data_IF_149735619744
#
_entry.id   IF_149735619744
#
_cell.length_a   1.000
_cell.length_b   1.000
_cell.length_c   1.000
_cell.angle_alpha   90.00
_cell.angle_beta   90.00
_cell.angle_gamma   90.00
#
_symmetry.space_group_name_H-M   'P 1'
#
loop_
_entity.id
_entity.type
_entity.pdbx_description
1 polymer ?
#
# COMPACT_ATOMS: atom_id res chain seq x y z
N UNK A 1 -5.62 8.20 20.57
CA UNK A 1 -4.16 7.63 19.28
C UNK A 1 -4.56 8.68 18.62
N UNK A 2 -3.32 9.07 18.03
CA UNK A 2 -3.24 10.23 16.94
C UNK A 2 -3.58 9.59 15.42
N UNK A 3 -4.77 10.80 14.89
CA UNK A 3 -5.10 10.29 13.76
C UNK A 3 -4.18 10.18 12.06
N UNK A 4 -4.20 9.34 11.70
CA UNK A 4 -3.64 8.90 10.69
C UNK A 4 -4.88 8.68 8.85
N UNK A 5 -4.38 10.41 7.73
CA UNK A 5 -5.67 10.00 6.78
C UNK A 5 -5.41 9.26 5.65
N UNK A 6 -4.82 8.49 5.49
CA UNK A 6 -4.84 6.98 4.69
C UNK A 6 -5.99 6.68 3.96
N UNK A 7 -6.88 7.11 4.40
CA UNK A 7 -8.39 6.88 3.99
C UNK A 7 -8.82 8.37 2.78
N UNK A 8 -8.18 8.99 2.25
CA UNK A 8 -7.53 10.27 1.41
C UNK A 8 -7.12 9.59 0.25
N UNK A 9 -7.17 10.30 -0.93
CA UNK A 9 -6.17 10.45 -1.86
C UNK A 9 -4.61 10.61 -1.92
N UNK A 10 -4.51 11.31 -0.36
CA UNK A 10 -2.94 11.77 -0.13
C UNK A 10 -2.32 10.29 -0.01
N UNK A 11 -1.14 10.33 -0.04
CA UNK A 11 -0.26 8.93 0.19
C UNK A 11 0.08 9.07 1.51
N UNK A 12 0.11 8.08 2.45
CA UNK A 12 0.45 7.42 3.40
C UNK A 12 1.66 8.73 3.81
N UNK A 13 2.45 9.24 3.18
CA UNK A 13 3.62 9.63 3.42
C UNK A 13 3.22 11.80 3.76
N UNK A 14 2.69 11.54 3.17
CA UNK A 14 1.13 13.50 3.02
C UNK A 14 0.68 13.19 4.14
N UNK A 15 -0.24 11.90 4.67
CA UNK A 15 -1.15 12.00 5.44
C UNK A 15 -0.83 11.96 6.83
N UNK A 16 0.77 12.09 7.17
CA UNK A 16 1.20 11.69 8.51
C UNK A 16 1.65 12.87 9.04
N UNK A 17 1.95 14.05 7.95
CA UNK A 17 2.16 15.02 8.53
C UNK A 17 3.49 15.33 8.88
N UNK A 18 3.96 15.81 10.21
CA UNK A 18 5.07 16.10 10.87
C UNK A 18 5.59 15.22 11.57
N UNK A 19 5.20 13.99 11.85
CA UNK A 19 6.01 12.97 12.10
C UNK A 19 7.31 12.28 11.36
N UNK A 20 7.59 11.60 12.01
CA UNK A 20 8.97 10.81 11.12
C UNK A 20 8.52 9.59 10.66
N UNK A 21 8.34 9.60 9.54
CA UNK A 21 7.99 8.34 8.41
C UNK A 21 9.03 7.66 8.08
N UNK A 22 9.46 6.58 8.56
CA UNK A 22 10.53 5.61 7.63
C UNK A 22 9.60 4.54 7.00
N UNK A 23 10.27 3.87 5.80
CA UNK A 23 10.16 2.77 4.78
C UNK A 23 10.90 2.03 5.13
N UNK A 24 10.93 0.47 4.99
CA UNK A 24 11.72 -0.31 5.49
C UNK A 24 11.47 -1.30 4.19
N UNK A 25 11.96 -1.52 3.00
CA UNK A 25 12.20 -2.46 2.25
C UNK A 25 11.53 -4.10 2.24
N UNK A 26 10.66 -4.80 2.54
CA UNK A 26 10.68 -5.95 2.92
C UNK A 26 11.04 -7.13 1.53
N UNK A 27 10.04 -6.47 0.46
CA UNK A 27 10.52 -7.37 -1.16
C UNK A 27 10.57 -6.07 -1.54
N UNK A 28 11.72 -6.26 -2.63
CA UNK A 28 12.19 -5.23 -3.56
C UNK A 28 10.81 -5.94 -4.25
N UNK A 29 10.57 -4.32 -5.64
CA UNK A 29 9.74 -4.58 -6.75
C UNK A 29 10.34 -5.64 -7.32
N UNK A 30 9.45 -6.55 -8.00
CA UNK A 30 9.36 -7.44 -8.79
C UNK A 30 8.50 -8.10 -9.31
N UNK A 31 8.98 -8.41 -10.84
CA UNK A 31 7.50 -8.94 -11.24
C UNK A 31 6.76 -9.97 -11.53
N UNK A 32 6.33 -10.63 -10.71
CA UNK A 32 5.40 -11.58 -10.32
C UNK A 32 3.79 -12.03 -11.56
N UNK A 33 3.55 -13.16 -11.50
CA UNK A 33 2.15 -13.66 -12.49
C UNK A 33 1.10 -13.15 -11.06
N UNK A 34 -0.15 -13.08 -11.44
CA UNK A 34 -1.44 -12.63 -10.83
C UNK A 34 -1.74 -13.88 -9.87
N UNK A 35 -0.96 -14.23 -8.55
CA UNK A 35 -1.74 -15.73 -8.37
C UNK A 35 -2.74 -15.89 -7.03
N UNK A 36 -2.71 -14.34 -6.96
CA UNK A 36 -3.72 -13.92 -5.74
C UNK A 36 -4.75 -12.64 -6.12
N UNK A 37 -5.76 -12.79 -6.01
CA UNK A 37 -6.86 -11.88 -5.85
C UNK A 37 -7.04 -11.39 -4.19
N UNK A 38 -6.39 -9.86 -4.00
CA UNK A 38 -7.14 -9.43 -2.71
C UNK A 38 -8.47 -8.99 -2.89
N UNK A 39 -9.64 -8.99 -2.90
CA UNK A 39 -10.65 -8.67 -2.46
C UNK A 39 -11.08 -7.29 -3.77
N UNK A 40 -10.37 -7.54 -4.85
CA UNK A 40 -10.88 -6.93 -6.19
C UNK A 40 -10.49 -8.07 -7.41
N UNK A 41 -11.81 -7.68 -8.12
CA UNK A 41 -11.63 -8.71 -9.43
C UNK A 41 -10.61 -7.90 -10.40
N UNK A 42 -9.92 -8.57 -11.08
CA UNK A 42 -9.20 -8.40 -12.19
C UNK A 42 -9.86 -8.53 -13.15
N UNK A 43 -9.39 -7.79 -14.44
CA UNK A 43 -10.34 -7.76 -15.71
C UNK A 43 -9.06 -8.82 -16.40
N UNK A 44 -9.57 -8.99 -17.73
CA UNK A 44 -8.88 -10.36 -18.10
C UNK A 44 -7.27 -10.07 -18.39
N UNK A 45 -7.64 -8.14 -19.29
CA UNK A 45 -6.32 -7.85 -19.37
C UNK A 45 -5.13 -7.21 -18.77
N UNK A 46 -6.18 -7.43 -17.06
CA UNK A 46 -5.31 -7.01 -15.95
C UNK A 46 -4.20 -8.22 -15.79
N UNK A 47 -5.04 -9.40 -15.86
CA UNK A 47 -4.30 -10.79 -15.61
C UNK A 47 -3.26 -11.20 -16.81
N UNK A 48 -3.47 -10.96 -17.87
CA UNK A 48 -2.63 -11.00 -19.02
C UNK A 48 -0.93 -9.95 -18.97
N UNK A 49 -1.45 -9.05 -17.92
CA UNK A 49 0.19 -8.54 -17.96
C UNK A 49 0.47 -9.17 -16.28
N UNK A 50 1.86 -9.13 -16.49
CA UNK A 50 2.78 -9.01 -15.13
C UNK A 50 2.26 -8.24 -14.12
N UNK A 51 2.56 -8.59 -12.64
CA UNK A 51 2.31 -7.84 -11.85
C UNK A 51 3.47 -7.88 -10.86
N UNK A 52 3.89 -5.84 -10.99
CA UNK A 52 4.88 -5.54 -10.17
C UNK A 52 4.23 -5.73 -8.92
N UNK A 53 5.44 -6.69 -7.78
CA UNK A 53 4.77 -6.59 -6.62
C UNK A 53 6.11 -6.38 -5.53
N UNK A 54 5.24 -5.22 -4.58
CA UNK A 54 6.70 -4.91 -3.55
C UNK A 54 5.59 -5.12 -1.86
N UNK A 55 7.25 -5.55 -1.26
CA UNK A 55 5.93 -4.90 0.09
C UNK A 55 7.04 -4.15 1.22
N UNK A 56 6.24 -3.18 2.03
CA UNK A 56 7.12 -2.41 2.43
C UNK A 56 6.50 -1.91 4.44
N UNK A 57 7.43 -1.93 5.16
CA UNK A 57 6.56 -1.99 6.12
C UNK A 57 7.08 -0.11 6.29
N UNK A 58 6.29 0.17 6.94
CA UNK A 58 6.11 2.07 7.12
C UNK A 58 5.94 1.61 8.90
N UNK A 59 7.40 2.82 9.07
CA UNK A 59 7.65 2.88 11.08
C UNK A 59 7.34 4.38 11.29
N UNK A 60 6.53 4.61 12.36
CA UNK A 60 6.30 6.64 12.71
C UNK A 60 7.22 6.28 14.15
N UNK A 61 8.09 7.08 14.17
CA UNK A 61 8.83 7.08 15.56
C UNK A 61 9.45 5.92 15.98
N UNK A 62 9.96 5.27 14.44
CA UNK A 62 10.64 3.47 14.81
C UNK A 62 9.43 2.41 14.91
N UNK A 63 8.50 2.57 15.05
CA UNK A 63 7.27 2.01 15.50
C UNK A 63 6.57 1.52 14.16
N UNK A 64 6.57 0.06 13.97
CA UNK A 64 5.60 -0.44 12.58
C UNK A 64 4.50 -0.07 12.62
N UNK A 65 3.83 0.71 11.89
CA UNK A 65 2.38 1.22 11.99
C UNK A 65 1.57 0.21 10.64
N UNK A 66 2.59 0.16 9.62
CA UNK A 66 1.60 0.07 8.21
C UNK A 66 3.01 -0.90 7.80
N UNK A 67 1.86 -2.45 7.13
CA UNK A 67 2.48 -3.23 6.22
C UNK A 67 1.83 -3.35 5.15
N UNK A 68 1.91 -2.89 3.94
CA UNK A 68 2.07 -2.60 2.84
C UNK A 68 2.24 -3.40 1.70
N UNK A 69 1.09 -4.34 1.21
CA UNK A 69 1.37 -4.80 -0.52
C UNK A 69 0.96 -4.11 -1.36
N UNK A 70 1.98 -3.96 -2.41
CA UNK A 70 0.99 -3.18 -3.28
C UNK A 70 1.34 -4.52 -4.66
N UNK A 71 0.67 -4.07 -5.24
CA UNK A 71 0.74 -4.48 -6.60
C UNK A 71 0.23 -4.04 -7.82
N UNK A 72 1.05 -3.84 -8.89
CA UNK A 72 0.31 -2.79 -9.54
C UNK A 72 1.27 -3.56 -11.36
N UNK A 73 -0.24 -3.40 -12.11
CA UNK A 73 -0.20 -3.97 -13.64
C UNK A 73 1.20 -3.43 -14.45
N UNK A 74 2.17 -4.41 -14.96
CA UNK A 74 3.48 -3.94 -15.74
C UNK A 74 3.02 -3.83 -16.64
N UNK A 75 2.57 -2.37 -16.88
CA UNK A 75 2.38 -2.10 -18.69
C UNK A 75 2.90 -0.49 -18.42
N UNK A 76 3.70 -0.11 -19.12
CA UNK A 76 4.54 1.39 -19.76
C UNK A 76 4.97 1.58 -18.39
N UNK A 77 4.90 0.70 -17.42
CA UNK A 77 6.24 1.25 -16.40
C UNK A 77 7.95 0.87 -16.73
N UNK A 78 8.62 1.27 -17.69
CA UNK A 78 9.90 1.06 -17.60
C UNK A 78 10.38 1.23 -16.48
N UNK A 79 11.48 0.78 -16.01
CA UNK A 79 12.45 0.64 -14.73
C UNK A 79 12.18 0.74 -13.24
N UNK A 80 10.38 0.30 -13.23
CA UNK A 80 9.89 0.13 -12.34
C UNK A 80 10.91 -0.59 -11.19
N UNK A 81 11.25 -1.50 -11.46
CA UNK A 81 11.83 -2.56 -10.68
C UNK A 81 13.09 -2.19 -10.37
N UNK A 82 13.97 -1.36 -10.78
CA UNK A 82 14.93 -1.03 -10.40
C UNK A 82 14.96 0.74 -9.70
N UNK A 83 13.75 1.00 -9.59
CA UNK A 83 13.50 2.15 -8.92
C UNK A 83 13.95 1.77 -7.26
N UNK A 84 14.03 2.72 -6.42
CA UNK A 84 14.45 2.40 -5.12
C UNK A 84 13.52 3.16 -4.32
N UNK A 85 12.78 2.64 -3.24
CA UNK A 85 11.26 2.69 -3.14
C UNK A 85 11.85 3.16 -1.05
N UNK A 86 12.98 2.85 -0.86
CA UNK A 86 13.01 3.57 0.72
C UNK A 86 12.85 4.95 0.70
N UNK A 87 12.02 4.96 2.32
CA UNK A 87 11.90 6.80 2.51
C UNK A 87 11.45 7.38 1.36
N UNK A 88 10.33 6.69 0.46
CA UNK A 88 10.00 7.65 -0.21
C UNK A 88 8.26 7.02 -0.87
N UNK A 89 7.76 8.78 -1.38
CA UNK A 89 6.59 7.99 -1.79
C UNK A 89 6.18 7.26 -2.94
N UNK A 90 5.33 6.49 -2.63
CA UNK A 90 4.81 5.79 -4.08
C UNK A 90 3.81 6.90 -4.84
N UNK A 91 3.50 7.15 -4.41
CA UNK A 91 2.43 7.96 -5.25
C UNK A 91 2.89 9.22 -5.74
N UNK A 92 4.06 10.19 -5.63
CA UNK A 92 5.12 10.69 -6.24
C UNK A 92 6.35 9.94 -7.17
N UNK A 93 6.49 8.47 -6.54
CA UNK A 93 7.41 8.49 -7.82
C UNK A 93 6.52 8.16 -9.01
N UNK A 94 4.77 7.58 -8.86
CA UNK A 94 3.84 7.16 -10.19
C UNK A 94 4.48 8.82 -10.46
N UNK A 95 3.52 9.54 -10.12
CA UNK A 95 3.75 10.66 -10.74
C UNK A 95 4.62 11.82 -11.38
N UNK A 96 5.92 11.64 -10.87
CA UNK A 96 6.88 12.33 -11.06
C UNK A 96 7.40 11.63 -12.01
N UNK A 97 7.85 10.13 -12.35
CA UNK A 97 8.23 9.90 -13.46
C UNK A 97 7.67 8.83 -14.28
N UNK A 98 6.13 8.49 -14.18
CA UNK A 98 4.96 7.86 -14.90
C UNK A 98 4.38 8.99 -15.22
N UNK A 99 3.90 10.29 -14.61
CA UNK A 99 2.63 10.42 -14.95
C UNK A 99 1.80 10.26 -14.46
N UNK A 100 1.23 9.50 -13.60
CA UNK A 100 0.47 8.82 -13.26
C UNK A 100 -0.58 9.00 -11.84
N UNK A 101 -1.30 10.05 -11.89
CA UNK A 101 -1.84 10.35 -10.50
C UNK A 101 -3.32 9.61 -10.24
N UNK A 102 -3.27 9.13 -9.04
CA UNK A 102 -4.83 8.86 -8.17
C UNK A 102 -5.89 9.54 -8.27
N UNK A 103 -6.79 9.33 -8.86
CA UNK A 103 -7.82 10.10 -9.05
C UNK A 103 -8.99 9.41 -8.17
N UNK A 104 -9.27 8.21 -7.80
CA UNK A 104 -10.47 8.15 -6.56
C UNK A 104 -10.07 6.37 -6.54
N UNK A 105 -11.10 5.59 -6.32
CA UNK A 105 -10.70 4.35 -6.34
C UNK A 105 -11.91 3.40 -5.25
N UNK A 106 -11.92 2.23 -5.11
CA UNK A 106 -12.59 1.94 -3.57
C UNK A 106 -11.75 1.29 -2.73
N UNK A 107 -12.21 1.55 -1.91
CA UNK A 107 -11.11 0.73 -0.02
C UNK A 107 -12.35 -0.65 0.32
N UNK A 108 -11.77 -1.52 0.78
CA UNK A 108 -12.39 -2.18 1.94
C UNK A 108 -11.58 -2.02 3.24
N UNK A 109 -12.37 -2.15 4.38
CA UNK A 109 -11.68 -2.20 5.34
C UNK A 109 -12.39 -3.41 6.32
N UNK A 110 -11.43 -4.38 7.02
CA UNK A 110 -11.82 -5.60 7.71
C UNK A 110 -11.05 -5.24 8.97
N UNK A 111 -11.64 -5.71 9.99
CA UNK A 111 -10.86 -6.17 11.07
C UNK A 111 -10.75 -6.98 11.06
N UNK A 112 -9.14 -7.84 11.68
CA UNK A 112 -8.80 -9.23 11.47
C UNK A 112 -7.39 -9.69 12.78
N UNK A 113 -7.08 -10.48 12.80
CA UNK A 113 -6.85 -10.89 14.07
C UNK A 113 -4.91 -11.22 13.46
N UNK A 114 -4.00 -10.69 14.54
CA UNK A 114 -2.79 -11.00 13.53
C UNK A 114 -2.31 -12.74 13.30
N UNK A 115 -1.72 -12.88 12.21
CA UNK A 115 -1.01 -14.12 12.31
C UNK A 115 0.12 -14.25 12.20
N UNK A 116 0.73 -15.05 11.96
CA UNK A 116 2.33 -15.38 12.30
C UNK A 116 2.94 -14.18 11.92
N UNK A 117 2.49 -13.66 10.13
CA UNK A 117 3.63 -12.41 9.47
C UNK A 117 3.38 -11.66 10.36
N UNK A 118 2.09 -11.11 10.56
CA UNK A 118 1.85 -10.24 11.30
C UNK A 118 2.26 -9.89 12.44
N UNK A 119 2.32 -10.45 12.97
CA UNK A 119 3.39 -10.62 14.65
C UNK A 119 4.76 -10.45 14.29
N UNK A 120 5.16 -10.81 13.23
CA UNK A 120 6.44 -10.75 13.22
C UNK A 120 6.87 -9.49 12.86
N UNK A 121 6.16 -8.64 11.87
CA UNK A 121 6.14 -7.37 11.03
C UNK A 121 5.99 -6.20 12.19
N UNK A 122 5.19 -6.76 12.86
CA UNK A 122 4.25 -5.56 13.77
C UNK A 122 5.50 -5.80 15.56
N UNK A 123 5.38 -7.25 15.95
CA UNK A 123 6.05 -7.04 17.25
C UNK A 123 4.53 -7.48 18.68
N UNK A 124 3.58 -7.48 17.97
CA UNK A 124 2.61 -7.97 18.56
C UNK A 124 2.79 -9.25 18.91
N UNK A 125 1.54 -9.24 20.00
CA UNK A 125 0.55 -11.00 20.06
C UNK A 125 -0.50 -11.53 19.11
N UNK A 126 0.01 -13.13 18.82
CA UNK A 126 -0.78 -13.39 18.08
C UNK A 126 -2.27 -13.44 18.53
N UNK A 127 -3.42 -12.98 17.37
CA UNK A 127 -4.55 -12.46 18.02
C UNK A 127 -4.72 -11.03 18.14
N UNK A 128 -3.75 -10.58 17.89
CA UNK A 128 -3.90 -9.00 18.31
C UNK A 128 -4.50 -8.31 17.40
N UNK A 129 -5.77 -7.24 17.21
CA UNK A 129 -6.53 -6.88 16.54
C UNK A 129 -6.10 -5.92 15.40
N UNK A 130 -5.95 -6.13 14.27
CA UNK A 130 -5.57 -5.38 13.19
C UNK A 130 -6.41 -5.06 11.90
N UNK A 131 -6.25 -3.94 11.68
CA UNK A 131 -7.02 -3.41 10.25
C UNK A 131 -6.56 -4.05 8.85
N UNK A 132 -7.44 -4.25 8.43
CA UNK A 132 -6.88 -4.52 6.63
C UNK A 132 -7.20 -3.80 6.08
N UNK A 133 -6.68 -2.98 5.05
CA UNK A 133 -7.37 -1.97 3.78
C UNK A 133 -6.95 -2.30 2.66
N UNK A 134 -8.34 -3.04 1.98
CA UNK A 134 -8.11 -3.26 0.67
C UNK A 134 -8.12 -2.30 -0.41
N UNK A 135 -7.45 -1.91 -0.92
CA UNK A 135 -7.82 -0.49 -2.08
C UNK A 135 -7.14 -1.11 -3.45
N UNK A 136 -8.32 -0.14 -4.51
CA UNK A 136 -8.24 -0.47 -5.60
C UNK A 136 -8.05 1.34 -5.97
N UNK A 137 -6.57 1.51 -6.51
CA UNK A 137 -6.74 2.81 -7.12
C UNK A 137 -6.43 3.33 -8.20
N UNK A 138 -7.49 4.08 -8.67
CA UNK A 138 -7.95 4.19 -10.19
C UNK A 138 -6.96 5.49 -10.35
N UNK A 139 -6.38 5.79 -11.59
CA UNK A 139 -5.33 6.99 -11.96
C UNK A 139 -6.25 7.40 -13.20
N UNK A 140 -5.34 8.37 -13.48
CA UNK A 140 -5.84 9.50 -14.84
C UNK A 140 -5.29 8.78 -16.17
N UNK A 141 -4.79 7.76 -16.13
CA UNK A 141 -4.66 6.92 -17.37
C UNK A 141 -5.63 5.59 -17.31
N UNK A 142 -6.44 5.62 -18.97
CA UNK A 142 -7.60 5.12 -19.13
C UNK A 142 -7.38 3.64 -18.76
N UNK A 143 -7.99 3.04 -18.34
CA UNK A 143 -7.83 1.31 -17.79
C UNK A 143 -7.06 0.70 -17.36
N UNK A 144 -6.34 2.03 -16.29
CA UNK A 144 -4.95 2.01 -15.75
C UNK A 144 -5.42 1.99 -14.13
N UNK A 145 -4.98 1.20 -13.38
CA UNK A 145 -5.51 0.84 -11.59
C UNK A 145 -4.36 0.29 -11.36
N UNK A 146 -4.38 0.33 -9.90
CA UNK A 146 -3.61 -0.56 -9.52
C UNK A 146 -3.98 -0.39 -8.09
N UNK A 147 -3.43 -1.43 -6.75
CA UNK A 147 -4.11 -2.16 -6.03
C UNK A 147 -2.60 -2.40 -4.96
N UNK A 148 -3.18 -1.83 -3.40
CA UNK A 148 -2.46 -2.35 -2.46
C UNK A 148 -3.51 -2.54 -0.99
N UNK A 149 -2.91 -3.73 -0.47
CA UNK A 149 -3.23 -3.62 0.83
C UNK A 149 -2.38 -3.65 2.07
N UNK A 150 -2.58 -3.30 2.84
CA UNK A 150 -2.65 -2.15 3.96
C UNK A 150 -2.66 -2.62 5.12
N UNK A 151 -2.02 -3.84 5.88
CA UNK A 151 -2.60 -3.75 7.56
C UNK A 151 -2.41 -2.92 8.31
N UNK A 152 -2.68 -2.54 9.10
CA UNK A 152 -2.55 -1.48 10.56
C UNK A 152 -3.02 -1.84 11.61
N UNK A 153 -1.85 -1.46 12.55
CA UNK A 153 -1.78 -1.45 13.63
C UNK A 153 -2.84 -0.25 14.57
N UNK A 154 -3.61 0.06 14.89
CA UNK A 154 -4.09 1.05 15.02
C UNK A 154 -4.18 1.25 16.99
N UNK A 155 -2.86 0.30 17.68
CA UNK A 155 -3.49 0.90 18.95
C UNK A 155 -3.10 2.44 19.48
N UNK A 156 -2.15 2.79 18.68
CA UNK A 156 -1.60 3.61 19.12
C UNK A 156 -1.89 5.12 17.77
N UNK A 157 -2.29 4.27 17.13
CA UNK A 157 -3.10 5.39 15.62
C UNK A 157 -4.30 4.68 15.16
N UNK A 158 -5.06 5.84 14.63
CA UNK A 158 -6.33 5.62 14.04
C UNK A 158 -5.76 6.07 12.54
N UNK A 159 -7.36 5.50 11.99
CA UNK A 159 -7.31 6.34 10.77
C UNK A 159 -8.08 6.74 10.58
N UNK A 160 -7.80 7.92 9.65
CA UNK A 160 -9.03 9.09 9.36
C UNK A 160 -9.16 9.04 8.41
N UNK A 161 -10.50 9.50 7.96
CA UNK A 161 -11.35 9.85 6.40
C UNK A 161 -12.17 11.24 6.40
N UNK A 162 -11.81 11.90 5.41
CA UNK A 162 -13.00 13.28 4.98
C UNK A 162 -13.18 12.95 4.16
N UNK A 163 -14.78 13.63 4.15
CA UNK A 163 -15.99 13.32 3.15
C UNK A 163 -16.39 14.82 3.18
#
# INVERSE_FOLDING_TARGET
PKGIGILSLSGTTSAIGQDILKTRIIVKPKIISWEQAFGFELSEREKSMGCIYMERLRLINDQPVFYDITMIPNLNLPRFTSRTFENKSLFEILRKHYQLEVKGGEQKIQAITADDRIVEHFGVNRGHPILRVDRKLDTNRIGFSFFSQIYCNTEDYSLIGRF
#
